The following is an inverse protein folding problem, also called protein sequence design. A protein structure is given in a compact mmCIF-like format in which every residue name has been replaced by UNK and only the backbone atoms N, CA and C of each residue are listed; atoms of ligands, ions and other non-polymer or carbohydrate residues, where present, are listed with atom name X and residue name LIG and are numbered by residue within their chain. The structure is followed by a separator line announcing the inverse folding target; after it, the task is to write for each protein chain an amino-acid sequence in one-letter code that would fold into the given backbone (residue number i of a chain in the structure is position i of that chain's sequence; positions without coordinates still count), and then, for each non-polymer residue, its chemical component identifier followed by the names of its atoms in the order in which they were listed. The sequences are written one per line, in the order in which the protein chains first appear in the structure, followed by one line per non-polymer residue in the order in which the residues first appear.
data_IF_234844804969
#
_entry.id   IF_234844804969
#
_cell.length_a   1.000
_cell.length_b   1.000
_cell.length_c   1.000
_cell.angle_alpha   90.00
_cell.angle_beta   90.00
_cell.angle_gamma   90.00
#
_symmetry.space_group_name_H-M   'P 1'
#
loop_
_entity.id
_entity.type
_entity.pdbx_description
1 polymer ?
#
# COMPACT_ATOMS: atom_id res chain seq x y z
N UNK A 1 14.93 20.90 -9.27
CA UNK A 1 14.51 21.82 -10.52
C UNK A 1 15.66 21.18 -11.69
N UNK A 2 15.02 21.57 -12.51
CA UNK A 2 15.64 21.20 -14.05
C UNK A 2 15.28 22.46 -14.99
N UNK A 3 16.34 22.91 -15.62
CA UNK A 3 15.65 23.95 -16.46
C UNK A 3 16.61 24.07 -17.22
N UNK A 4 16.44 23.66 -18.40
CA UNK A 4 17.46 23.77 -19.90
C UNK A 4 18.47 22.64 -19.64
N UNK A 5 18.33 21.08 -19.26
CA UNK A 5 19.15 20.54 -18.97
C UNK A 5 18.91 18.95 -17.82
N UNK A 6 19.59 18.11 -17.86
CA UNK A 6 19.44 16.72 -17.63
C UNK A 6 19.96 17.05 -15.88
N UNK A 7 18.99 16.39 -15.12
CA UNK A 7 19.55 16.30 -13.38
C UNK A 7 19.14 14.45 -13.03
N UNK A 8 20.35 13.95 -13.28
CA UNK A 8 20.38 12.49 -12.61
C UNK A 8 21.09 11.77 -11.15
N UNK A 9 19.61 11.65 -10.37
CA UNK A 9 20.45 11.25 -9.09
C UNK A 9 19.77 9.45 -9.25
N UNK A 10 21.44 9.01 -8.63
CA UNK A 10 21.21 7.60 -8.15
C UNK A 10 20.93 6.47 -9.39
N UNK A 11 21.29 7.28 -10.95
CA UNK A 11 19.74 6.94 -11.87
C UNK A 11 20.85 6.41 -13.12
N UNK A 12 22.14 6.67 -13.35
CA UNK A 12 23.36 6.88 -14.29
C UNK A 12 23.07 8.31 -14.70
N UNK A 13 24.35 8.12 -15.72
CA UNK A 13 24.75 9.50 -16.65
C UNK A 13 23.80 9.76 -17.53
N UNK A 14 23.02 8.90 -17.99
CA UNK A 14 22.34 8.06 -18.84
C UNK A 14 20.64 8.46 -18.81
N UNK A 15 20.23 8.50 -17.08
CA UNK A 15 19.28 8.12 -16.81
C UNK A 15 18.17 6.81 -16.40
N UNK A 16 19.11 5.65 -17.16
CA UNK A 16 18.38 4.65 -17.90
C UNK A 16 19.27 3.68 -16.55
N UNK A 17 20.08 3.59 -15.85
CA UNK A 17 20.75 2.43 -14.91
C UNK A 17 20.74 3.02 -13.37
N UNK A 18 19.32 2.73 -12.65
CA UNK A 18 19.19 2.48 -11.40
C UNK A 18 20.53 2.41 -10.39
N UNK A 19 20.60 2.73 -9.77
CA UNK A 19 21.99 2.62 -8.49
C UNK A 19 21.01 1.56 -7.70
N UNK A 20 22.43 1.08 -6.81
CA UNK A 20 21.22 0.59 -5.41
C UNK A 20 21.76 1.16 -4.47
N UNK A 21 22.26 2.94 -4.03
CA UNK A 21 22.60 3.45 -2.75
C UNK A 21 20.84 3.77 -2.32
N UNK A 22 20.76 4.07 -0.95
CA UNK A 22 19.43 4.39 -0.55
C UNK A 22 19.18 6.59 -1.08
N UNK A 23 18.26 7.03 -1.63
CA UNK A 23 18.29 8.03 -1.72
C UNK A 23 17.01 8.59 -0.97
N UNK A 24 17.20 9.62 -0.19
CA UNK A 24 15.84 10.24 0.42
C UNK A 24 16.28 11.51 -0.14
N UNK A 25 14.64 12.19 -0.62
CA UNK A 25 14.14 13.41 -1.15
C UNK A 25 13.13 13.53 -1.05
N UNK A 26 13.37 15.12 -0.35
CA UNK A 26 12.06 15.84 0.06
C UNK A 26 11.74 17.39 -0.62
N UNK A 27 11.05 17.81 -0.70
CA UNK A 27 10.33 18.62 -2.21
C UNK A 27 9.87 18.59 -3.31
N UNK A 28 9.13 19.19 -4.24
CA UNK A 28 8.81 19.12 -5.55
C UNK A 28 9.83 18.16 -6.63
N UNK A 29 10.06 17.69 -7.41
CA UNK A 29 10.51 17.18 -8.66
C UNK A 29 10.30 18.22 -9.49
N UNK A 30 10.45 19.67 -10.37
CA UNK A 30 10.31 20.62 -11.01
C UNK A 30 11.46 20.14 -12.41
N UNK A 31 9.96 20.12 -13.41
CA UNK A 31 11.13 20.75 -15.13
C UNK A 31 9.71 21.60 -15.52
N UNK A 32 11.00 22.96 -15.42
CA UNK A 32 10.65 24.21 -15.45
C UNK A 32 11.09 24.81 -17.43
N UNK A 33 9.67 24.81 -17.80
CA UNK A 33 10.16 25.34 -18.51
C UNK A 33 10.32 27.10 -18.50
N UNK A 34 11.33 27.21 -19.04
CA UNK A 34 11.76 28.87 -18.76
C UNK A 34 10.95 29.95 -19.63
N UNK A 35 11.03 29.45 -20.85
CA UNK A 35 9.82 30.60 -21.91
C UNK A 35 8.61 29.93 -21.82
N UNK A 36 8.10 29.08 -21.16
CA UNK A 36 6.36 28.59 -21.09
C UNK A 36 5.50 29.87 -20.99
N UNK A 37 5.01 29.93 -22.85
CA UNK A 37 3.92 30.94 -23.10
C UNK A 37 4.27 32.44 -23.68
N UNK A 38 5.95 32.13 -23.56
CA UNK A 38 6.49 33.38 -24.28
C UNK A 38 7.41 33.68 -25.62
N UNK A 39 7.74 32.43 -25.77
CA UNK A 39 7.92 32.18 -27.70
C UNK A 39 7.93 31.18 -27.98
N UNK A 40 6.93 31.00 -28.78
CA UNK A 40 6.42 29.58 -29.37
C UNK A 40 7.70 29.33 -30.57
N UNK A 41 8.49 29.99 -30.41
CA UNK A 41 9.47 29.91 -31.75
C UNK A 41 10.89 29.05 -30.75
N UNK A 42 11.02 29.11 -29.80
CA UNK A 42 12.13 28.52 -28.88
C UNK A 42 12.56 27.64 -29.44
N UNK A 43 13.52 27.45 -29.51
CA UNK A 43 14.22 25.41 -29.59
C UNK A 43 14.57 25.35 -28.34
N UNK A 44 14.09 25.16 -27.46
CA UNK A 44 14.69 24.59 -26.45
C UNK A 44 15.56 22.97 -26.35
N UNK A 45 16.04 23.19 -25.10
CA UNK A 45 17.55 21.90 -24.81
C UNK A 45 16.24 20.71 -24.20
N UNK A 46 16.22 19.54 -24.63
CA UNK A 46 15.91 18.43 -23.31
C UNK A 46 15.94 18.50 -22.19
N UNK A 47 14.84 18.75 -21.58
CA UNK A 47 15.36 18.72 -19.74
C UNK A 47 14.90 17.45 -19.16
N UNK A 48 15.82 16.75 -18.64
CA UNK A 48 15.79 15.23 -17.99
C UNK A 48 15.59 15.23 -16.71
N UNK A 49 14.51 14.85 -16.02
CA UNK A 49 15.33 14.16 -14.88
C UNK A 49 14.88 12.94 -14.23
N UNK A 50 16.08 12.11 -13.76
CA UNK A 50 16.15 10.74 -14.09
C UNK A 50 16.65 10.49 -12.28
N UNK A 51 15.25 9.88 -11.59
CA UNK A 51 15.57 9.40 -9.78
C UNK A 51 15.57 7.85 -9.77
N UNK A 52 16.38 7.25 -9.08
CA UNK A 52 16.25 6.03 -8.89
C UNK A 52 16.10 5.51 -6.90
N UNK A 53 14.94 5.10 -6.80
CA UNK A 53 14.75 4.46 -5.11
C UNK A 53 14.73 3.56 -5.09
N UNK A 54 15.67 2.81 -4.66
CA UNK A 54 15.77 1.09 -5.27
C UNK A 54 16.04 0.23 -3.78
N UNK A 55 16.04 1.32 -2.78
CA UNK A 55 16.08 0.52 -1.63
C UNK A 55 15.24 1.02 -0.93
N UNK A 56 14.35 -0.06 0.33
CA UNK A 56 13.27 -0.15 1.02
C UNK A 56 13.37 0.95 1.79
N UNK A 57 14.41 1.68 2.27
CA UNK A 57 14.50 2.76 2.59
C UNK A 57 14.52 4.39 2.24
N UNK A 58 14.32 4.03 0.76
CA UNK A 58 14.93 5.27 -0.32
C UNK A 58 13.21 5.70 -0.58
N UNK A 59 13.13 7.09 -0.39
CA UNK A 59 11.88 7.64 -0.29
C UNK A 59 11.69 9.48 -1.29
N UNK A 60 10.94 9.70 -1.98
CA UNK A 60 10.55 10.96 -2.82
C UNK A 60 9.41 11.31 -1.64
N UNK A 61 9.24 12.22 -1.14
CA UNK A 61 8.28 12.77 -0.14
C UNK A 61 8.19 14.18 -1.42
N UNK A 62 7.12 14.38 -1.73
CA UNK A 62 7.48 15.65 -3.03
C UNK A 62 6.11 15.38 -4.33
N UNK A 63 5.74 16.35 -5.53
CA UNK A 63 5.21 16.17 -6.72
C UNK A 63 6.10 16.46 -7.79
N UNK A 64 5.08 15.81 -8.74
CA UNK A 64 6.68 16.14 -9.57
C UNK A 64 5.49 17.25 -10.60
N UNK A 65 6.58 18.18 -10.74
CA UNK A 65 5.79 19.00 -11.83
C UNK A 65 6.53 19.00 -13.07
N UNK A 66 5.84 18.77 -14.28
CA UNK A 66 6.65 19.57 -15.52
C UNK A 66 5.56 20.19 -16.41
N UNK A 67 6.41 20.94 -16.54
CA UNK A 67 5.72 22.40 -17.38
C UNK A 67 5.74 22.08 -18.77
N UNK A 68 6.64 21.04 -19.37
CA UNK A 68 6.75 20.98 -20.91
C UNK A 68 5.71 19.92 -21.16
N UNK A 69 5.39 19.22 -20.03
CA UNK A 69 3.88 18.40 -20.49
C UNK A 69 1.85 18.72 -20.46
N UNK A 70 2.67 20.49 -19.88
CA UNK A 70 1.22 21.00 -19.78
C UNK A 70 1.39 22.06 -21.10
N UNK A 71 2.38 22.02 -21.77
CA UNK A 71 2.60 23.07 -23.26
C UNK A 71 1.98 21.96 -24.20
N UNK A 72 1.19 21.99 -25.00
CA UNK A 72 1.18 21.08 -26.23
C UNK A 72 2.46 20.86 -26.98
N UNK A 73 3.33 21.34 -26.46
CA UNK A 73 4.96 21.71 -26.99
C UNK A 73 6.11 21.63 -26.39
N UNK A 74 6.00 19.99 -26.71
CA UNK A 74 7.05 19.17 -26.04
C UNK A 74 7.75 18.23 -27.29
N UNK A 75 8.61 19.03 -27.60
CA UNK A 75 9.12 18.21 -29.07
C UNK A 75 10.34 17.77 -28.80
N UNK A 76 10.94 18.08 -27.51
CA UNK A 76 12.15 16.66 -27.33
C UNK A 76 12.01 15.88 -26.08
N UNK A 77 10.72 15.69 -25.99
CA UNK A 77 9.99 14.70 -25.02
C UNK A 77 10.35 14.90 -23.69
N UNK A 78 11.20 16.09 -23.24
CA UNK A 78 11.45 16.32 -22.10
C UNK A 78 10.66 15.70 -20.69
N UNK A 79 11.04 15.33 -19.58
CA UNK A 79 10.21 14.43 -18.55
C UNK A 79 10.88 14.00 -17.41
N UNK A 80 10.11 13.59 -16.38
CA UNK A 80 10.93 12.71 -15.37
C UNK A 80 11.01 11.28 -15.39
N UNK A 81 11.88 10.78 -15.27
CA UNK A 81 12.02 9.27 -15.12
C UNK A 81 11.91 8.56 -13.51
N UNK A 82 11.53 8.03 -13.13
CA UNK A 82 11.42 7.96 -11.63
C UNK A 82 11.23 5.86 -12.13
N UNK A 83 12.45 5.33 -10.95
CA UNK A 83 12.74 4.11 -10.51
C UNK A 83 12.22 4.13 -9.22
N UNK A 84 11.07 3.23 -9.03
CA UNK A 84 10.26 2.61 -7.66
C UNK A 84 10.64 0.98 -7.50
N UNK A 85 11.74 0.78 -6.74
CA UNK A 85 11.59 -0.55 -6.39
C UNK A 85 12.12 -1.07 -5.00
N UNK A 86 11.82 -2.12 -4.83
CA UNK A 86 12.30 -2.82 -3.28
C UNK A 86 11.55 -2.26 -2.17
N UNK A 87 10.50 -1.67 -2.24
CA UNK A 87 9.84 -1.32 -0.95
C UNK A 87 10.38 -0.03 -0.99
N UNK A 88 10.73 0.98 -1.72
CA UNK A 88 10.89 2.58 -1.83
C UNK A 88 9.21 3.23 -1.99
N UNK A 89 9.64 4.15 -1.19
CA UNK A 89 7.97 4.77 -0.97
C UNK A 89 8.09 6.12 -1.64
N UNK A 90 7.32 6.56 -2.81
CA UNK A 90 6.72 8.10 -3.12
C UNK A 90 5.93 8.25 -2.96
N UNK A 91 5.73 8.95 -1.12
CA UNK A 91 4.38 10.35 -1.48
C UNK A 91 4.26 11.52 -2.28
N UNK A 92 3.77 10.82 -2.53
CA UNK A 92 2.99 12.18 -3.88
C UNK A 92 2.03 12.89 -3.07
N UNK A 93 2.69 14.39 -2.69
CA UNK A 93 1.89 15.60 -2.18
C UNK A 93 2.77 16.48 -2.95
N UNK A 94 2.14 17.96 -3.13
CA UNK A 94 2.87 19.59 -3.48
C UNK A 94 3.19 19.82 -1.75
N UNK A 95 4.38 20.15 -1.91
CA UNK A 95 4.98 20.84 -0.89
C UNK A 95 5.30 22.13 -0.91
N UNK A 96 4.87 23.01 -0.52
CA UNK A 96 4.90 24.70 -0.34
C UNK A 96 3.69 25.31 -0.17
N UNK A 97 3.22 26.62 -0.76
CA UNK A 97 2.12 27.46 -0.58
C UNK A 97 1.26 27.22 -1.70
N UNK A 98 0.18 26.97 -2.33
CA UNK A 98 -0.45 27.12 -3.41
C UNK A 98 -0.92 28.68 -3.66
N UNK A 99 -0.39 29.10 -4.70
CA UNK A 99 -0.98 30.00 -4.92
C UNK A 99 -2.44 30.50 -6.21
N UNK A 100 -3.71 30.64 -5.41
CA UNK A 100 -4.53 30.88 -6.53
C UNK A 100 -4.31 31.86 -7.89
N UNK A 101 -3.24 32.47 -8.30
CA UNK A 101 -3.29 33.40 -9.37
C UNK A 101 -3.39 33.54 -10.27
N UNK A 102 -4.01 33.68 -11.31
CA UNK A 102 -4.72 33.37 -12.63
C UNK A 102 -3.40 33.64 -13.76
N UNK A 103 -2.96 32.91 -15.02
CA UNK A 103 -2.02 33.02 -15.27
C UNK A 103 -1.71 33.77 -16.14
N UNK A 104 -3.14 34.81 -15.80
CA UNK A 104 -2.33 36.05 -16.85
C UNK A 104 -2.14 37.21 -15.95
N UNK A 105 -1.73 36.76 -14.46
CA UNK A 105 -1.22 37.72 -13.60
C UNK A 105 -0.09 37.44 -13.19
N UNK A 106 0.90 36.36 -13.84
CA UNK A 106 2.02 35.60 -13.57
C UNK A 106 3.07 36.68 -13.63
N UNK A 107 3.89 37.25 -12.88
CA UNK A 107 5.27 37.79 -13.00
C UNK A 107 6.34 37.02 -12.91
N UNK A 108 7.54 37.55 -13.72
CA UNK A 108 8.70 36.55 -13.36
C UNK A 108 9.00 36.44 -11.93
N UNK A 109 9.05 35.29 -11.52
CA UNK A 109 9.26 34.96 -9.85
C UNK A 109 7.71 34.22 -9.29
N UNK A 110 6.77 34.34 -10.30
CA UNK A 110 5.51 33.62 -9.09
C UNK A 110 6.02 31.95 -9.33
N UNK A 111 5.65 31.69 -7.97
CA UNK A 111 5.59 29.79 -7.68
C UNK A 111 4.97 28.73 -8.63
N UNK A 112 5.83 27.76 -9.01
CA UNK A 112 6.11 26.99 -9.81
C UNK A 112 4.05 26.12 -9.21
N UNK A 113 4.28 26.12 -8.43
CA UNK A 113 2.88 25.83 -7.63
C UNK A 113 1.46 25.98 -8.31
N UNK A 114 1.44 26.86 -8.80
CA UNK A 114 0.90 27.43 -9.81
C UNK A 114 -0.16 26.98 -11.19
N UNK A 115 1.41 25.80 -11.74
CA UNK A 115 0.63 25.16 -12.90
C UNK A 115 0.88 23.81 -12.79
N UNK A 116 0.65 23.53 -11.01
CA UNK A 116 0.84 22.04 -11.24
C UNK A 116 -0.94 21.89 -10.88
N UNK A 117 -1.15 20.39 -11.80
CA UNK A 117 -2.89 19.93 -11.55
C UNK A 117 -2.54 18.76 -11.70
N UNK A 118 -1.58 17.97 -10.92
CA UNK A 118 -1.29 16.60 -10.90
C UNK A 118 0.57 16.34 -11.23
N UNK A 119 0.80 15.19 -10.84
CA UNK A 119 2.17 14.69 -10.96
C UNK A 119 2.28 14.14 -12.05
N UNK A 120 3.20 14.55 -13.09
CA UNK A 120 3.26 13.79 -14.46
C UNK A 120 4.90 13.31 -14.46
N UNK A 121 4.47 12.11 -15.00
CA UNK A 121 6.11 11.24 -14.77
C UNK A 121 5.86 10.65 -16.23
N UNK A 122 7.16 10.61 -17.02
CA UNK A 122 7.19 10.61 -18.30
C UNK A 122 7.53 8.96 -18.41
N UNK A 123 8.42 7.95 -17.52
CA UNK A 123 8.74 6.78 -17.30
C UNK A 123 8.43 6.48 -15.53
N UNK A 124 7.62 5.50 -15.25
CA UNK A 124 7.90 5.09 -13.86
C UNK A 124 8.08 3.38 -14.44
N UNK A 125 9.55 3.02 -13.71
CA UNK A 125 9.73 1.88 -13.67
C UNK A 125 9.67 1.32 -12.24
N UNK A 126 8.80 0.42 -11.80
CA UNK A 126 8.81 -0.43 -10.85
C UNK A 126 9.43 -1.92 -10.81
N UNK A 127 9.26 -2.35 -9.72
CA UNK A 127 10.03 -3.91 -9.22
C UNK A 127 9.85 -5.03 -10.17
N UNK A 128 10.98 -5.45 -10.23
CA UNK A 128 10.48 -6.69 -11.47
C UNK A 128 9.56 -8.10 -10.68
N UNK A 129 9.24 -7.84 -9.92
CA UNK A 129 7.76 -9.00 -9.40
C UNK A 129 7.59 -8.31 -8.07
N UNK A 130 6.57 -8.32 -7.66
CA UNK A 130 5.80 -8.63 -6.59
C UNK A 130 6.12 -8.28 -5.12
N UNK A 131 7.54 -8.53 -5.02
CA UNK A 131 8.31 -8.68 -3.71
C UNK A 131 9.32 -7.82 -3.92
N UNK A 132 9.54 -7.15 -4.86
CA UNK A 132 10.61 -6.20 -5.44
C UNK A 132 9.62 -5.27 -5.78
N UNK A 133 7.81 -5.11 -5.74
CA UNK A 133 7.41 -3.59 -5.97
C UNK A 133 7.57 -2.11 -5.16
N UNK A 134 7.90 -1.60 -5.55
CA UNK A 134 7.82 0.24 -4.64
C UNK A 134 6.85 0.30 -4.65
N UNK A 135 6.21 1.64 -3.75
CA UNK A 135 5.06 1.96 -2.84
C UNK A 135 5.04 3.46 -3.07
N UNK A 136 3.65 3.58 -3.84
CA UNK A 136 3.02 4.88 -4.04
C UNK A 136 2.03 5.49 -2.90
N UNK A 137 1.95 6.53 -2.34
CA UNK A 137 0.91 6.92 -1.45
C UNK A 137 0.11 8.32 -1.85
N UNK A 138 -0.80 8.52 -2.88
CA UNK A 138 -1.12 9.40 -3.31
C UNK A 138 -1.66 9.90 -2.32
N UNK A 139 -1.24 11.08 -1.57
CA UNK A 139 -1.74 12.08 -0.81
C UNK A 139 -2.54 13.19 -1.20
N UNK A 140 -2.08 13.59 -2.18
CA UNK A 140 -3.04 15.02 -3.04
C UNK A 140 -4.30 14.19 -3.50
N UNK A 141 -4.89 14.99 -3.50
CA UNK A 141 -6.47 14.61 -4.24
C UNK A 141 -6.17 14.92 -6.01
N UNK A 142 -4.95 15.50 -6.67
CA UNK A 142 -4.43 15.63 -7.92
C UNK A 142 -4.64 14.03 -8.74
N UNK A 143 -4.79 14.53 -9.96
CA UNK A 143 -3.95 12.75 -9.98
C UNK A 143 -2.26 12.73 -10.57
N UNK A 144 -1.76 11.67 -10.48
CA UNK A 144 -0.64 11.37 -11.14
C UNK A 144 -0.69 10.61 -12.55
N UNK A 145 -0.07 11.16 -13.59
CA UNK A 145 -0.32 10.96 -14.19
C UNK A 145 0.63 10.12 -15.00
N UNK A 146 1.17 8.89 -15.45
CA UNK A 146 2.35 7.95 -16.04
C UNK A 146 2.43 8.06 -17.61
N UNK A 147 3.33 8.36 -18.21
CA UNK A 147 3.42 8.49 -19.97
C UNK A 147 3.65 6.72 -20.10
N UNK A 148 4.96 6.30 -19.41
CA UNK A 148 4.96 4.94 -19.88
C UNK A 148 5.26 4.05 -18.52
N UNK A 149 4.71 3.51 -18.23
CA UNK A 149 4.57 2.60 -16.99
C UNK A 149 5.63 0.98 -16.91
N UNK A 150 6.16 0.25 -16.47
CA UNK A 150 6.78 -1.22 -16.44
C UNK A 150 6.73 -1.19 -15.17
N UNK A 151 7.22 -3.02 -14.63
CA UNK A 151 7.13 -3.22 -13.70
C UNK A 151 5.97 -3.70 -12.94
N UNK A 152 6.42 -3.26 -11.15
CA UNK A 152 5.24 -3.71 -10.00
C UNK A 152 5.52 -2.77 -9.45
N UNK A 153 3.86 -2.06 -8.62
CA UNK A 153 4.13 -1.24 -7.88
C UNK A 153 2.91 -1.26 -7.09
N UNK A 154 2.77 -0.52 -5.49
CA UNK A 154 1.82 -0.64 -4.99
C UNK A 154 1.31 0.71 -4.77
N UNK A 155 -0.14 1.43 -4.85
CA UNK A 155 -0.85 2.06 -4.90
C UNK A 155 -1.68 2.32 -3.51
N UNK A 156 -0.76 2.96 -2.47
CA UNK A 156 -1.08 2.22 -1.26
C UNK A 156 -2.14 4.07 -0.77
N UNK A 157 -3.72 3.91 -0.37
CA UNK A 157 -4.26 5.00 -0.30
C UNK A 157 -4.31 5.16 1.32
N UNK A 158 -4.72 6.06 1.85
CA UNK A 158 -4.08 6.37 2.99
C UNK A 158 -4.84 5.45 4.12
N UNK A 159 -4.25 4.60 5.12
CA UNK A 159 -4.60 3.51 6.24
C UNK A 159 -5.52 4.63 7.47
N UNK A 160 -6.60 3.84 7.41
CA UNK A 160 -7.88 4.44 8.71
C UNK A 160 -8.89 5.54 7.79
N UNK A 161 -8.65 5.45 6.48
CA UNK A 161 -9.39 6.15 5.60
C UNK A 161 -10.28 5.27 4.74
N UNK A 162 -11.76 5.04 5.22
CA UNK A 162 -12.26 4.21 4.13
C UNK A 162 -12.41 4.19 2.65
N UNK A 163 -11.94 3.41 1.57
CA UNK A 163 -11.91 2.80 0.43
C UNK A 163 -12.77 3.74 -0.80
N UNK A 164 -13.98 3.87 -0.16
CA UNK A 164 -14.64 5.09 0.04
C UNK A 164 -15.05 6.44 -0.11
N UNK A 165 -14.58 6.58 1.08
CA UNK A 165 -13.79 8.27 1.40
C UNK A 165 -12.49 8.83 0.83
N UNK A 166 -11.84 8.13 0.20
CA UNK A 166 -10.29 8.30 -0.08
C UNK A 166 -10.34 9.41 -1.20
N UNK A 167 -10.10 10.41 -0.87
CA UNK A 167 -9.89 11.73 -2.12
C UNK A 167 -9.14 11.10 -3.20
N UNK A 168 -9.66 12.10 -4.66
CA UNK A 168 -9.24 12.00 -5.60
C UNK A 168 -8.26 11.39 -6.14
N UNK A 169 -7.33 11.49 -5.72
CA UNK A 169 -5.98 11.28 -6.16
C UNK A 169 -5.87 9.99 -6.83
N UNK A 170 -6.32 10.11 -8.11
CA UNK A 170 -6.37 9.13 -9.13
C UNK A 170 -4.85 9.02 -9.66
N UNK A 171 -4.39 7.20 -9.64
CA UNK A 171 -3.49 7.19 -11.29
C UNK A 171 -4.04 7.14 -12.36
N UNK A 172 -3.06 7.34 -13.52
CA UNK A 172 -3.48 7.30 -15.24
C UNK A 172 -2.68 7.42 -15.42
N UNK A 173 -2.77 5.70 -16.27
CA UNK A 173 -1.38 5.45 -17.30
C UNK A 173 -1.62 5.34 -18.48
N UNK A 174 -0.95 5.92 -19.28
CA UNK A 174 -0.99 6.11 -20.68
C UNK A 174 -0.69 4.95 -21.43
N UNK A 175 0.52 4.21 -21.20
CA UNK A 175 1.22 3.29 -21.99
C UNK A 175 1.70 2.06 -20.74
N UNK A 176 1.56 0.93 -21.02
CA UNK A 176 2.05 -0.07 -19.84
C UNK A 176 3.11 -1.10 -20.79
N UNK A 177 4.29 -1.48 -20.92
CA UNK A 177 4.95 -2.29 -20.60
C UNK A 177 4.20 -4.08 -20.72
N UNK A 178 5.02 -4.67 -21.10
CA UNK A 178 4.65 -6.25 -21.01
C UNK A 178 4.51 -6.73 -19.79
N UNK A 179 3.45 -7.30 -18.66
CA UNK A 179 3.69 -7.91 -17.61
C UNK A 179 3.81 -6.72 -16.21
N UNK A 180 2.99 -5.52 -16.60
CA UNK A 180 3.26 -4.41 -15.75
C UNK A 180 2.24 -4.51 -15.40
N UNK A 181 2.09 -4.30 -13.81
CA UNK A 181 1.32 -4.40 -12.31
C UNK A 181 1.08 -3.62 -11.35
N UNK A 182 -0.18 -3.38 -11.18
CA UNK A 182 -0.48 -2.26 -10.12
C UNK A 182 -1.13 -3.09 -8.94
N UNK A 183 -0.34 -2.82 -8.06
CA UNK A 183 -1.69 -2.90 -6.61
C UNK A 183 -2.19 -2.13 -6.39
N UNK A 184 -3.46 -1.82 -6.14
CA UNK A 184 -4.17 -0.67 -5.52
C UNK A 184 -4.75 -1.48 -4.18
N UNK A 185 -4.25 -0.32 -2.93
CA UNK A 185 -4.60 -1.16 -1.66
C UNK A 185 -5.31 -0.01 -1.07
N UNK A 186 -6.51 -0.28 0.03
CA UNK A 186 -7.20 0.97 0.88
C UNK A 186 -8.05 -0.14 2.04
N UNK A 187 -7.93 0.48 2.88
CA UNK A 187 -8.71 -0.01 4.39
C UNK A 187 -10.22 -0.42 4.03
N UNK A 188 -10.62 -1.23 4.98
CA UNK A 188 -12.14 -1.64 4.65
C UNK A 188 -12.97 -0.57 5.51
N UNK A 189 -13.85 -0.39 4.89
CA UNK A 189 -15.00 0.79 5.56
C UNK A 189 -15.99 0.88 6.60
N UNK A 190 -15.87 -0.40 7.27
CA UNK A 190 -16.77 -0.84 8.13
C UNK A 190 -16.51 -1.69 8.79
N UNK A 191 -17.15 -2.39 9.14
CA UNK A 191 -18.06 -3.62 10.32
C UNK A 191 -18.54 -4.68 9.22
N UNK A 192 -19.36 -4.46 8.20
CA UNK A 192 -20.41 -5.31 7.49
C UNK A 192 -19.50 -6.09 6.81
N UNK A 193 -19.63 -7.33 6.94
CA UNK A 193 -19.22 -8.84 6.66
C UNK A 193 -20.05 -8.67 5.11
N UNK A 194 -20.71 -8.16 4.01
CA UNK A 194 -21.32 -9.34 2.93
C UNK A 194 -20.67 -8.48 2.10
N UNK A 195 -20.98 -9.47 0.78
CA UNK A 195 -20.42 -9.33 -0.40
C UNK A 195 -20.60 -7.92 -1.19
N UNK A 196 -22.06 -7.64 -1.36
CA UNK A 196 -21.97 -6.31 -1.68
C UNK A 196 -21.16 -5.19 -1.11
N UNK A 197 -20.84 -4.78 0.33
CA UNK A 197 -20.16 -4.16 0.56
C UNK A 197 -18.73 -4.84 0.15
N UNK A 198 -17.96 -5.54 -0.27
CA UNK A 198 -16.86 -5.75 -0.47
C UNK A 198 -16.96 -5.27 -1.91
N UNK A 199 -17.94 -5.48 -2.89
CA UNK A 199 -17.65 -5.53 -4.19
C UNK A 199 -17.87 -4.02 -4.22
N UNK A 200 -18.60 -2.96 -3.32
CA UNK A 200 -18.81 -1.52 -3.74
C UNK A 200 -17.32 -1.35 -3.02
N UNK A 201 -16.32 -1.27 -2.22
CA UNK A 201 -15.33 -1.01 -1.76
C UNK A 201 -14.07 -1.64 -2.58
N UNK A 202 -14.09 -2.73 -3.12
CA UNK A 202 -13.54 -2.92 -4.14
C UNK A 202 -13.18 -2.30 -5.74
N UNK A 203 -14.79 -1.60 -5.67
CA UNK A 203 -15.17 -1.10 -6.80
C UNK A 203 -14.96 0.73 -6.86
N UNK A 204 -14.51 0.89 -5.70
CA UNK A 204 -14.08 2.72 -5.02
C UNK A 204 -12.62 2.11 -5.41
N UNK A 205 -11.76 1.64 -4.48
CA UNK A 205 -10.18 1.25 -4.96
C UNK A 205 -9.96 1.00 -6.44
N UNK A 206 -10.84 0.04 -7.56
CA UNK A 206 -10.49 0.04 -8.66
C UNK A 206 -10.37 1.89 -9.55
N UNK A 207 -11.41 2.46 -9.10
CA UNK A 207 -11.97 3.75 -9.57
C UNK A 207 -10.52 4.77 -9.21
N UNK A 208 -9.74 4.39 -8.66
CA UNK A 208 -8.38 5.17 -8.15
C UNK A 208 -7.14 4.95 -9.81
N UNK A 209 -7.51 4.03 -10.32
CA UNK A 209 -6.66 3.60 -10.80
C UNK A 209 -7.30 4.10 -12.47
N UNK A 210 -7.08 4.08 -13.77
CA UNK A 210 -7.38 4.68 -14.76
C UNK A 210 -6.30 3.85 -15.83
N UNK A 211 -6.61 3.12 -17.04
CA UNK A 211 -5.67 3.00 -18.28
C UNK A 211 -6.19 3.14 -19.33
N UNK A 212 -5.17 4.37 -19.91
CA UNK A 212 -5.79 4.71 -21.25
C UNK A 212 -5.30 4.07 -22.44
N UNK A 213 -4.02 3.24 -22.21
CA UNK A 213 -3.66 2.50 -23.30
C UNK A 213 -4.42 1.15 -23.65
N UNK A 214 -4.23 1.64 -25.60
CA UNK A 214 -5.43 -0.02 -26.36
C UNK A 214 -4.45 -1.00 -26.04
N UNK A 215 -3.55 -1.27 -25.39
CA UNK A 215 -2.63 -2.38 -25.39
C UNK A 215 -2.94 -3.54 -24.57
N UNK A 216 -4.02 -3.18 -23.68
CA UNK A 216 -4.09 -3.96 -22.63
C UNK A 216 -2.99 -4.98 -22.12
N UNK A 217 -1.97 -4.37 -21.41
CA UNK A 217 -1.15 -5.23 -20.92
C UNK A 217 -0.65 -5.07 -19.35
N UNK A 218 -1.46 -3.76 -19.25
CA UNK A 218 -2.05 -3.37 -17.34
C UNK A 218 -2.47 -4.65 -16.83
N UNK A 219 -2.07 -5.21 -16.01
CA UNK A 219 -3.17 -5.90 -15.11
C UNK A 219 -2.79 -5.22 -13.71
N UNK A 220 -4.11 -5.66 -12.57
CA UNK A 220 -4.59 -4.62 -11.65
C UNK A 220 -5.14 -5.90 -10.76
N UNK A 221 -4.38 -5.60 -8.93
CA UNK A 221 -4.69 -6.49 -8.11
C UNK A 221 -5.47 -5.19 -7.18
N UNK A 222 -6.41 -5.44 -6.86
CA UNK A 222 -7.25 -4.28 -5.91
C UNK A 222 -7.48 -5.09 -4.43
N UNK A 223 -6.88 -4.85 -3.66
CA UNK A 223 -7.40 -5.26 -2.19
C UNK A 223 -7.38 -4.35 -1.27
N UNK A 224 -8.20 -4.85 -0.35
CA UNK A 224 -9.01 -4.18 0.78
C UNK A 224 -8.14 -4.90 1.96
N UNK A 225 -7.38 -4.46 2.89
CA UNK A 225 -6.47 -4.72 4.01
C UNK A 225 -7.96 -5.08 4.90
N UNK A 226 -7.41 -5.70 6.04
CA UNK A 226 -8.33 -6.32 6.90
C UNK A 226 -8.75 -5.03 8.21
N UNK A 227 -9.62 -4.68 8.87
CA UNK A 227 -10.07 -4.13 9.98
C UNK A 227 -9.82 -4.75 11.08
N UNK A 228 -10.06 -4.15 12.16
CA UNK A 228 -10.66 -4.81 13.34
C UNK A 228 -11.05 -6.20 13.39
N UNK A 229 -12.11 -6.34 12.93
CA UNK A 229 -13.55 -7.56 12.84
C UNK A 229 -13.57 -7.86 11.63
N UNK A 230 -13.11 -7.24 10.70
CA UNK A 230 -12.95 -7.28 9.05
C UNK A 230 -12.35 -8.37 8.64
N UNK A 231 -12.29 -9.16 8.03
CA UNK A 231 -11.10 -10.02 6.76
C UNK A 231 -10.73 -9.32 5.88
N UNK A 232 -9.07 -9.22 5.41
CA UNK A 232 -9.28 -8.11 3.67
C UNK A 232 -9.92 -9.27 2.89
N UNK A 233 -10.22 -8.62 2.07
CA UNK A 233 -10.55 -9.09 0.49
C UNK A 233 -9.24 -8.47 -0.62
N UNK A 234 -9.37 -9.25 -2.05
CA UNK A 234 -8.46 -9.54 -2.68
C UNK A 234 -9.29 -9.60 -3.93
N UNK A 235 -9.02 -8.38 -5.21
CA UNK A 235 -10.01 -9.09 -6.39
C UNK A 235 -8.30 -8.88 -7.31
N UNK A 236 -8.25 -9.98 -8.30
CA UNK A 236 -7.75 -9.98 -9.35
C UNK A 236 -8.11 -9.28 -10.45
N UNK A 237 -7.88 -7.89 -11.49
CA UNK A 237 -8.28 -7.99 -12.62
C UNK A 237 -7.42 -7.82 -13.50
N UNK A 238 -7.63 -8.52 -14.55
CA UNK A 238 -6.92 -8.88 -15.93
C UNK A 238 -7.23 -7.21 -16.69
N UNK A 239 -6.88 -7.37 -17.42
CA UNK A 239 -6.74 -5.93 -18.84
C UNK A 239 -7.54 -6.55 -19.01
N UNK A 240 -8.38 -7.17 -19.64
CA UNK A 240 -10.06 -7.03 -19.66
C UNK A 240 -11.13 -6.47 -18.91
N UNK A 241 -10.60 -6.18 -17.84
CA UNK A 241 -11.50 -5.54 -16.64
C UNK A 241 -11.50 -3.84 -16.77
N UNK A 242 -10.90 -3.44 -17.79
CA UNK A 242 -10.28 -1.87 -18.66
C UNK A 242 -11.87 -1.79 -19.57
N UNK A 243 -12.55 -0.69 -19.21
CA UNK A 243 -13.75 -0.13 -20.27
C UNK A 243 -13.21 0.38 -21.48
N UNK A 244 -14.16 0.89 -22.14
CA UNK A 244 -13.31 1.73 -23.46
C UNK A 244 -13.12 3.24 -22.72
N UNK A 245 -13.19 3.07 -21.88
CA UNK A 245 -12.65 5.14 -21.39
C UNK A 245 -11.56 4.44 -20.40
N UNK A 246 -10.88 3.23 -20.59
CA UNK A 246 -10.12 3.12 -19.27
C UNK A 246 -10.03 3.24 -18.04
N UNK A 247 -11.20 2.52 -17.46
CA UNK A 247 -11.66 2.61 -15.99
C UNK A 247 -11.96 1.20 -15.76
N UNK A 248 -11.52 0.67 -14.45
CA UNK A 248 -11.36 -0.62 -14.18
C UNK A 248 -12.98 -0.77 -13.75
N UNK A 249 -13.36 -1.72 -13.98
CA UNK A 249 -15.04 -1.95 -14.10
C UNK A 249 -15.17 -3.79 -13.27
N UNK A 250 -15.86 -3.58 -11.76
CA UNK A 250 -15.84 -4.78 -11.38
C UNK A 250 -17.36 -5.44 -11.02
N UNK A 251 -17.49 -5.95 -12.13
CA UNK A 251 -18.89 -7.11 -12.42
C UNK A 251 -19.18 -8.22 -12.38
N UNK A 252 -20.10 -9.21 -12.00
CA UNK A 252 -20.62 -10.14 -11.37
C UNK A 252 -20.00 -11.37 -12.04
N UNK A 253 -18.95 -11.94 -12.79
CA UNK A 253 -17.75 -12.79 -13.11
C UNK A 253 -16.50 -11.91 -12.07
N UNK A 254 -16.41 -10.78 -11.42
CA UNK A 254 -15.09 -10.69 -10.55
C UNK A 254 -15.23 -11.51 -9.35
N UNK A 255 -13.76 -12.09 -9.17
CA UNK A 255 -13.87 -13.23 -7.96
C UNK A 255 -12.94 -12.31 -6.89
N UNK A 256 -13.24 -12.22 -5.98
CA UNK A 256 -13.56 -11.70 -4.46
C UNK A 256 -12.90 -12.94 -3.69
N UNK A 257 -11.53 -13.15 -3.45
CA UNK A 257 -11.07 -14.06 -2.64
C UNK A 257 -11.17 -12.88 -1.18
N UNK A 258 -11.64 -13.53 0.14
CA UNK A 258 -11.57 -13.06 1.10
C UNK A 258 -11.07 -13.83 2.43
N UNK A 259 -10.22 -13.96 3.56
CA UNK A 259 -10.43 -14.30 5.00
C UNK A 259 -11.61 -14.20 5.05
N UNK A 260 -11.03 -15.96 6.21
CA UNK A 260 -12.42 -16.09 7.23
C UNK A 260 -12.97 -15.35 8.35
N UNK A 261 -11.71 -14.35 8.78
CA UNK A 261 -11.60 -13.65 10.17
C UNK A 261 -10.76 -12.63 10.30
N UNK A 262 -10.52 -11.66 10.58
CA UNK A 262 -9.50 -10.39 10.69
C UNK A 262 -8.37 -11.04 11.84
N UNK A 263 -7.24 -11.00 11.87
CA UNK A 263 -5.86 -11.66 12.64
C UNK A 263 -6.01 -11.19 13.76
N UNK A 264 -6.84 -10.14 14.26
CA UNK A 264 -6.99 -9.62 15.56
C UNK A 264 -8.32 -10.22 16.12
N UNK A 265 -9.15 -10.62 15.32
CA UNK A 265 -10.11 -11.66 15.79
C UNK A 265 -9.93 -12.90 16.04
N UNK A 266 -9.06 -13.75 15.05
CA UNK A 266 -8.35 -14.44 15.14
C UNK A 266 -7.44 -14.77 16.62
N UNK A 267 -6.45 -14.05 17.06
CA UNK A 267 -5.73 -13.77 18.26
C UNK A 267 -6.49 -13.67 19.86
N UNK A 268 -7.54 -13.23 19.41
CA UNK A 268 -8.30 -12.69 20.77
C UNK A 268 -8.96 -14.34 20.93
N UNK A 269 -9.35 -14.82 19.80
CA UNK A 269 -9.99 -15.87 20.11
C UNK A 269 -8.73 -17.20 21.15
N UNK A 270 -7.87 -17.28 20.37
CA UNK A 270 -6.66 -17.98 20.60
C UNK A 270 -6.28 -17.81 21.75
N UNK A 271 -6.53 -16.57 22.32
CA UNK A 271 -5.61 -15.85 23.91
C UNK A 271 -6.82 -16.66 25.02
N UNK A 272 -8.19 -16.01 24.63
CA UNK A 272 -9.18 -16.78 25.13
C UNK A 272 -9.23 -18.04 25.54
N UNK A 273 -9.28 -19.03 23.84
CA UNK A 273 -9.32 -20.41 24.28
C UNK A 273 -8.59 -20.76 25.28
N UNK A 274 -6.65 -20.33 25.11
CA UNK A 274 -5.49 -20.80 25.47
C UNK A 274 -6.13 -20.60 27.26
N UNK A 275 -6.41 -19.51 27.72
CA UNK A 275 -7.22 -19.02 29.51
C UNK A 275 -8.09 -20.04 29.87
N UNK A 276 -9.04 -20.45 29.12
CA UNK A 276 -10.43 -21.49 29.37
C UNK A 276 -9.27 -23.16 29.70
N UNK A 277 -8.38 -23.65 28.83
CA UNK A 277 -7.74 -24.50 28.61
C UNK A 277 -6.71 -24.48 29.94
N UNK A 278 -6.08 -23.54 30.50
CA UNK A 278 -5.40 -23.13 30.98
C UNK A 278 -6.52 -23.55 32.53
N UNK A 279 -7.35 -22.65 32.83
CA UNK A 279 -8.29 -22.67 33.83
C UNK A 279 -8.91 -24.06 33.95
N UNK A 280 -9.50 -24.83 32.79
CA UNK A 280 -9.77 -26.17 32.84
C UNK A 280 -9.10 -27.13 33.85
N UNK A 281 -7.20 -26.59 32.98
CA UNK A 281 -6.43 -28.00 33.53
C UNK A 281 -5.77 -27.77 35.07
N UNK A 282 -5.96 -26.58 35.10
CA UNK A 282 -5.77 -26.34 36.65
C UNK A 282 -7.03 -26.73 37.92
N UNK A 283 -8.46 -26.63 37.66
CA UNK A 283 -9.75 -26.73 37.92
C UNK A 283 -9.67 -28.60 38.25
N UNK A 284 -9.49 -29.66 36.82
CA UNK A 284 -9.36 -30.77 37.26
C UNK A 284 -8.65 -31.27 37.57
N UNK A 285 -7.13 -30.77 37.93
CA UNK A 285 -5.97 -31.11 38.84
C UNK A 285 -6.86 -31.14 40.21
N UNK A 286 -7.37 -29.90 40.51
CA UNK A 286 -8.29 -29.40 41.78
C UNK A 286 -8.78 -31.01 42.26
N UNK A 287 -10.02 -30.75 41.40
CA UNK A 287 -10.81 -31.73 41.88
C UNK A 287 -10.57 -32.99 42.04
N UNK A 288 -9.47 -33.81 41.00
CA UNK A 288 -8.60 -35.24 41.42
C UNK A 288 -8.16 -35.16 42.84
N UNK A 289 -7.14 -33.98 43.54
CA UNK A 289 -6.70 -33.69 44.53
C UNK A 289 -8.28 -33.87 45.81
N UNK A 290 -8.81 -33.41 45.19
CA UNK A 290 -10.43 -33.39 46.93
C UNK A 290 -10.94 -34.52 46.28
N UNK A 291 -10.33 -35.34 45.23
CA UNK A 291 -10.79 -37.14 45.38
C UNK A 291 -9.90 -37.62 46.15
N UNK A 292 -8.69 -37.50 45.95
CA UNK A 292 -7.68 -38.28 46.90
C UNK A 292 -7.66 -38.02 48.31
N UNK A 293 -7.90 -36.81 48.84
CA UNK A 293 -8.34 -36.24 49.90
C UNK A 293 -9.56 -37.29 50.56
N UNK A 294 -10.54 -37.87 50.27
CA UNK A 294 -11.66 -38.51 50.38
C UNK A 294 -11.30 -39.66 50.58
N UNK A 295 -10.45 -40.26 50.37
CA UNK A 295 -9.63 -41.52 50.36
C UNK A 295 -8.71 -41.73 51.65
N UNK A 296 -8.22 -40.60 51.48
CA UNK A 296 -6.51 -40.91 52.43
C UNK A 296 -7.45 -40.91 54.03
N UNK A 297 -6.43 -41.37 55.17
CA UNK A 297 -6.68 -42.35 56.34
C UNK A 297 -6.11 -41.63 56.71
N UNK A 298 -5.66 -40.14 56.54
CA UNK A 298 -4.77 -39.22 57.54
C UNK A 298 -5.60 -38.20 57.63
N UNK A 299 -5.45 -37.36 58.95
CA UNK A 299 -6.49 -36.13 59.22
C UNK A 299 -5.52 -34.32 58.30
N UNK A 300 -4.09 -34.78 58.39
CA UNK A 300 -3.69 -33.78 57.94
C UNK A 300 -2.37 -34.66 57.31
N UNK A 301 -1.91 -33.51 56.21
CA UNK A 301 -0.54 -33.61 55.16
C UNK A 301 -0.15 -32.82 54.51
N UNK A 302 1.07 -32.93 54.27
CA UNK A 302 1.96 -32.44 53.54
C UNK A 302 1.74 -32.78 51.91
N UNK A 303 1.75 -31.86 50.37
CA UNK A 303 1.78 -32.80 49.37
C UNK A 303 2.40 -32.40 48.38
N UNK A 304 3.36 -32.58 47.34
CA UNK A 304 3.71 -31.98 46.46
C UNK A 304 3.13 -33.02 45.31
N UNK A 305 2.87 -32.24 43.65
CA UNK A 305 2.96 -32.63 42.50
C UNK A 305 3.25 -32.40 41.10
N UNK A 306 3.91 -32.97 40.51
CA UNK A 306 3.92 -32.45 38.88
C UNK A 306 2.93 -32.72 38.36
N UNK A 307 2.83 -31.63 37.48
CA UNK A 307 1.31 -31.36 36.71
C UNK A 307 2.64 -31.18 35.43
N UNK A 308 1.96 -31.94 34.16
CA UNK A 308 2.63 -31.41 32.76
C UNK A 308 1.35 -31.92 31.60
N UNK A 309 1.11 -31.22 30.32
CA UNK A 309 0.73 -31.93 29.74
C UNK A 309 0.87 -31.00 28.41
N UNK A 310 0.08 -31.45 27.54
CA UNK A 310 0.09 -30.79 26.11
C UNK A 310 -1.77 -31.03 25.72
N UNK A 311 -2.33 -29.95 25.44
CA UNK A 311 -3.91 -29.54 24.76
C UNK A 311 -3.66 -29.11 23.65
N UNK A 312 -4.48 -29.16 22.48
CA UNK A 312 -4.42 -28.78 21.61
C UNK A 312 -6.30 -28.45 21.17
N UNK A 313 -6.80 -27.19 21.09
CA UNK A 313 -7.83 -27.22 20.20
C UNK A 313 -7.52 -26.58 18.68
N UNK A 314 -8.58 -27.34 18.24
CA UNK A 314 -7.87 -27.68 16.46
C UNK A 314 -10.53 -26.43 16.34
N UNK A 315 -10.98 -26.46 16.92
CA UNK A 315 -11.96 -25.59 16.35
C UNK A 315 -11.88 -23.95 16.38
N UNK A 316 -11.63 -23.24 15.11
CA UNK A 316 -11.73 -21.82 14.97
C UNK A 316 -10.16 -21.24 14.76
N UNK A 317 -9.19 -21.10 15.82
CA UNK A 317 -7.94 -20.75 16.11
C UNK A 317 -6.78 -21.89 16.57
N UNK A 318 -6.47 -22.54 15.33
CA UNK A 318 -5.45 -24.00 16.30
C UNK A 318 -4.45 -23.26 17.14
N UNK A 319 -4.87 -23.18 18.53
CA UNK A 319 -4.54 -23.44 19.72
C UNK A 319 -3.57 -24.69 20.62
N UNK A 320 -2.22 -24.61 20.36
CA UNK A 320 -0.91 -25.34 21.09
C UNK A 320 -0.86 -24.92 22.79
N UNK A 321 -1.01 -25.48 23.92
CA UNK A 321 -0.78 -25.65 24.61
C UNK A 321 0.48 -26.91 25.50
N UNK A 322 1.54 -26.36 25.76
CA UNK A 322 1.97 -27.18 26.84
C UNK A 322 2.38 -26.52 27.70
N UNK A 323 1.93 -27.31 28.84
CA UNK A 323 2.46 -26.86 29.90
C UNK A 323 3.28 -27.47 30.97
N UNK A 324 3.54 -27.40 31.99
CA UNK A 324 4.64 -27.78 33.51
C UNK A 324 4.34 -27.02 34.28
N UNK A 325 4.06 -27.48 35.82
CA UNK A 325 4.41 -27.11 36.58
C UNK A 325 4.45 -27.80 38.09
N UNK A 326 4.75 -27.30 39.38
CA UNK A 326 4.61 -27.94 40.22
C UNK A 326 3.92 -27.47 41.28
N UNK A 327 2.72 -28.59 41.97
CA UNK A 327 1.99 -28.17 43.05
C UNK A 327 2.00 -28.46 44.38
N UNK A 328 1.80 -27.48 45.09
CA UNK A 328 2.41 -27.58 46.88
C UNK A 328 1.26 -27.45 47.20
N UNK A 329 0.49 -28.26 48.66
CA UNK A 329 -0.18 -28.28 49.49
C UNK A 329 -0.03 -28.60 50.69
N UNK A 330 -1.08 -28.16 51.30
CA UNK A 330 -1.37 -28.82 53.39
C UNK A 330 -2.58 -28.97 53.51
N UNK A 331 -2.99 -30.17 53.69
CA UNK A 331 -4.38 -30.79 53.91
C UNK A 331 -4.47 -30.58 55.54
N UNK A 332 -5.59 -30.19 55.60
CA UNK A 332 -6.42 -30.47 56.89
C UNK A 332 -7.75 -31.26 56.99
N UNK A 333 -8.15 -31.93 57.60
CA UNK A 333 -9.10 -32.60 57.75
C UNK A 333 -10.39 -32.19 59.10
#
# INVERSE_FOLDING_TARGET
VAEEGDVYVNAGSDGKHPGSKELVAVGNVGLIDKDYGRDPNHNEEPTNVGLAFTTSNSNLTGAVLNEYAESNKNPHNSGADIYLQNGATWNNEWIGMERPTPKKERKSGDNAAYLYKGSKVRNLVGGVNPTAAGNIHPIDARPITIQNYSGYVNAIYKSGVPASEVGKGQIVVEHAADNSHITVQGDHSGNTINDASYKKEIQALANKLQYTGNDKKLSTTVQINEGITSPGAVAELGADHFDGQGHLVVDDTTKIARGSESSLVSGTKSALTSTVMAWKNNTNDLQRRLGDLRLANTNQGVWAKYIGGKSKITDGADAHMTYNGVQVGYDHK
#
